data_IF_425211728920
#
_entry.id   IF_425211728920
#
_cell.length_a   1.000
_cell.length_b   1.000
_cell.length_c   1.000
_cell.angle_alpha   90.00
_cell.angle_beta   90.00
_cell.angle_gamma   90.00
#
_symmetry.space_group_name_H-M   'P 1'
#
loop_
_entity.id
_entity.type
_entity.pdbx_description
1 polymer ?
#
# COMPACT_ATOMS: atom_id res chain seq x y z
N UNK A 1 4.91 -49.80 2.67
CA UNK A 1 5.60 -48.47 2.82
C UNK A 1 6.10 -48.78 4.48
N UNK A 2 7.08 -48.61 4.63
CA UNK A 2 7.35 -48.76 6.19
C UNK A 2 6.82 -47.41 7.02
N UNK A 3 6.59 -47.78 8.16
CA UNK A 3 6.10 -46.37 9.10
C UNK A 3 7.15 -45.57 9.17
N UNK A 4 8.23 -45.75 9.11
CA UNK A 4 9.17 -44.94 9.35
C UNK A 4 9.05 -44.03 7.99
N UNK A 5 9.06 -44.32 6.59
CA UNK A 5 8.90 -43.71 5.75
C UNK A 5 7.68 -42.87 5.46
N UNK A 6 6.66 -43.88 5.89
CA UNK A 6 5.27 -42.59 5.67
C UNK A 6 5.24 -41.63 6.94
N UNK A 7 5.83 -41.86 8.02
CA UNK A 7 5.79 -40.66 9.12
C UNK A 7 7.22 -39.72 8.39
N UNK A 8 7.94 -39.87 7.51
CA UNK A 8 8.78 -39.08 7.08
C UNK A 8 8.23 -38.31 6.18
N UNK A 9 7.58 -39.19 4.87
CA UNK A 9 6.45 -38.27 4.08
C UNK A 9 5.81 -37.11 4.53
N UNK A 10 4.83 -37.73 5.79
CA UNK A 10 3.91 -36.52 6.17
C UNK A 10 4.45 -35.44 6.87
N UNK A 11 5.68 -35.72 7.37
CA UNK A 11 6.16 -34.63 8.07
C UNK A 11 7.10 -34.05 7.00
N UNK A 12 7.45 -34.21 6.05
CA UNK A 12 7.82 -33.21 4.61
C UNK A 12 6.84 -32.77 4.21
N UNK A 13 5.71 -33.59 4.12
CA UNK A 13 4.46 -32.24 3.53
C UNK A 13 3.72 -31.74 4.17
N UNK A 14 3.95 -31.89 5.50
CA UNK A 14 3.62 -30.70 6.82
C UNK A 14 4.18 -29.15 6.54
N UNK A 15 5.88 -29.76 6.59
CA UNK A 15 6.64 -28.65 6.77
C UNK A 15 6.72 -27.88 4.95
N UNK A 16 6.41 -28.79 4.29
CA UNK A 16 6.16 -27.81 2.76
C UNK A 16 4.85 -27.01 3.07
N UNK A 17 3.94 -27.59 3.53
CA UNK A 17 2.85 -26.55 3.68
C UNK A 17 2.65 -25.36 4.57
N UNK A 18 3.29 -25.87 5.47
CA UNK A 18 3.66 -24.76 6.27
C UNK A 18 4.23 -23.38 5.87
N UNK A 19 5.94 -24.08 4.94
CA UNK A 19 6.29 -23.27 4.34
C UNK A 19 5.67 -22.03 3.26
N UNK A 20 4.91 -23.05 2.63
CA UNK A 20 3.87 -22.23 1.85
C UNK A 20 2.82 -21.50 2.11
N UNK A 21 2.25 -21.83 3.49
CA UNK A 21 1.64 -20.39 4.08
C UNK A 21 2.22 -19.50 4.37
N UNK A 22 3.29 -19.57 5.13
CA UNK A 22 4.53 -18.43 5.79
C UNK A 22 4.31 -17.44 4.54
N UNK A 23 4.94 -18.29 3.36
CA UNK A 23 5.41 -17.32 2.44
C UNK A 23 4.03 -16.82 1.53
N UNK A 24 3.29 -17.15 1.67
CA UNK A 24 1.61 -16.56 1.57
C UNK A 24 1.74 -15.05 2.12
N UNK A 25 1.27 -15.61 3.87
CA UNK A 25 1.22 -14.48 4.72
C UNK A 25 2.15 -13.21 4.13
N UNK A 26 3.47 -13.84 4.09
CA UNK A 26 4.51 -12.54 3.88
C UNK A 26 3.88 -11.69 2.90
N UNK A 27 3.67 -12.33 1.59
CA UNK A 27 3.18 -12.17 0.33
C UNK A 27 2.46 -10.81 0.32
N UNK A 28 0.86 -11.88 1.30
CA UNK A 28 -0.27 -10.79 1.44
C UNK A 28 0.82 -10.16 2.68
N UNK A 29 1.11 -10.14 3.25
CA UNK A 29 1.70 -8.43 4.38
C UNK A 29 2.36 -7.11 3.52
N UNK A 30 3.01 -7.62 2.35
CA UNK A 30 3.74 -6.78 1.67
C UNK A 30 2.79 -6.18 0.74
N UNK A 31 1.42 -7.16 0.37
CA UNK A 31 0.65 -6.09 -0.45
C UNK A 31 -0.17 -5.04 0.42
N UNK A 32 -0.39 -5.74 1.56
CA UNK A 32 -1.25 -4.92 2.01
C UNK A 32 -0.21 -3.25 2.77
N UNK A 33 1.22 -3.70 3.03
CA UNK A 33 1.50 -2.57 3.63
C UNK A 33 2.16 -1.90 2.57
N UNK A 34 2.31 -2.06 1.12
CA UNK A 34 2.13 -1.42 -0.14
C UNK A 34 1.50 -0.56 -0.85
N UNK A 35 -0.10 -1.55 -0.52
CA UNK A 35 -1.04 -1.09 -0.71
C UNK A 35 -1.61 0.40 0.59
N UNK A 36 -1.40 0.12 1.94
CA UNK A 36 -1.79 1.26 2.58
C UNK A 36 -0.61 2.64 2.17
N UNK A 37 1.11 2.46 1.92
CA UNK A 37 1.78 3.53 1.73
C UNK A 37 1.30 4.10 0.28
N UNK A 38 0.49 3.27 -0.45
CA UNK A 38 0.44 4.04 -1.84
C UNK A 38 -1.08 5.39 -1.78
N UNK A 39 -2.27 4.37 -0.68
CA UNK A 39 -3.08 5.04 -0.17
C UNK A 39 -2.75 6.56 0.31
N UNK A 40 -2.08 6.60 1.58
CA UNK A 40 -1.45 7.40 2.10
C UNK A 40 -0.46 8.56 1.28
N UNK A 41 0.09 7.69 0.32
CA UNK A 41 0.92 9.04 -0.67
C UNK A 41 -0.37 9.77 -1.76
N UNK A 42 -1.44 8.86 -1.94
CA UNK A 42 -2.33 9.90 -2.95
C UNK A 42 -3.10 10.53 -1.76
N UNK A 43 -3.55 10.62 -0.23
CA UNK A 43 -3.96 11.15 0.28
C UNK A 43 -2.72 12.53 0.60
N UNK A 44 -1.66 12.37 0.83
CA UNK A 44 -0.90 13.78 0.52
C UNK A 44 -0.76 14.70 -0.30
N UNK A 45 -0.79 14.09 -1.58
CA UNK A 45 -0.91 14.26 -2.92
C UNK A 45 -2.19 15.48 -3.42
N UNK A 46 -3.30 14.36 -3.34
CA UNK A 46 -5.06 15.28 -3.07
C UNK A 46 -5.02 16.83 -2.19
N UNK A 47 -4.30 16.72 -1.02
CA UNK A 47 -4.36 17.43 0.57
C UNK A 47 -3.35 18.70 -0.48
N UNK A 48 -2.17 18.38 -0.79
CA UNK A 48 -1.15 19.83 -1.44
C UNK A 48 -2.09 19.85 -2.76
N UNK A 49 -2.52 19.18 -3.81
CA UNK A 49 -3.36 19.54 -5.01
C UNK A 49 -4.53 20.71 -4.60
N UNK A 50 -5.02 20.34 -3.40
CA UNK A 50 -6.22 21.23 -2.80
C UNK A 50 -5.57 22.93 -2.38
N UNK A 51 -4.63 22.80 -1.81
CA UNK A 51 -3.74 23.69 -1.51
C UNK A 51 -3.48 24.60 -2.42
N UNK A 52 -2.70 24.04 -3.77
CA UNK A 52 -2.30 25.14 -4.72
C UNK A 52 -3.16 25.49 -5.46
N UNK A 53 -4.80 24.21 -5.28
CA UNK A 53 -5.74 25.14 -6.57
C UNK A 53 -6.59 26.24 -5.64
N UNK A 54 -6.28 26.24 -4.25
CA UNK A 54 -6.96 27.67 -3.36
C UNK A 54 -6.08 28.70 -3.45
N UNK A 55 -4.86 28.86 -3.62
CA UNK A 55 -4.13 29.25 -3.75
C UNK A 55 -3.73 29.73 -5.44
N UNK A 56 -4.13 29.36 -5.84
CA UNK A 56 -4.02 29.66 -7.48
C UNK A 56 -5.35 30.67 -7.68
N UNK A 57 -6.62 30.10 -6.86
CA UNK A 57 -7.38 31.04 -6.75
C UNK A 57 -7.71 32.44 -6.17
N UNK A 58 -7.12 32.49 -5.13
CA UNK A 58 -6.78 33.76 -4.59
C UNK A 58 -6.01 34.99 -5.24
N UNK A 59 -4.69 34.27 -5.82
CA UNK A 59 -3.77 34.48 -7.25
C UNK A 59 -4.62 35.26 -7.87
N UNK A 60 -5.77 34.64 -8.47
CA UNK A 60 -6.13 34.56 -9.36
C UNK A 60 -7.42 35.94 -9.57
N UNK A 61 -7.84 35.94 -8.24
CA UNK A 61 -9.05 37.02 -7.47
C UNK A 61 -7.92 38.02 -7.14
N UNK A 62 -6.74 38.28 -6.79
CA UNK A 62 -5.94 39.12 -6.73
C UNK A 62 -5.98 39.50 -8.21
N UNK A 63 -5.90 39.20 -9.37
CA UNK A 63 -5.16 39.90 -10.65
C UNK A 63 -6.39 40.79 -11.07
N UNK A 64 -7.46 39.95 -10.67
CA UNK A 64 -9.10 40.68 -11.01
C UNK A 64 -9.87 42.23 -10.81
N UNK A 65 -9.18 42.22 -9.46
CA UNK A 65 -9.34 43.68 -8.27
C UNK A 65 -9.11 44.61 -9.57
N UNK A 66 -9.60 45.82 -9.34
CA UNK A 66 -9.39 46.83 -9.96
C UNK A 66 -8.35 47.91 -9.35
N UNK A 67 -7.55 48.01 -10.13
CA UNK A 67 -6.03 49.17 -10.07
C UNK A 67 -6.54 50.47 -9.49
N UNK A 68 -6.52 50.20 -8.34
CA UNK A 68 -6.76 51.99 -7.22
C UNK A 68 -5.77 52.46 -8.00
N UNK A 69 -5.90 53.31 -8.88
CA UNK A 69 -5.00 54.50 -9.30
C UNK A 69 -4.34 55.52 -9.54
#
# INVERSE_FOLDING_TARGET
MSAILRNRLIIEAEAEAEAIALKGEAEAYAIECKAKAEAEQMAKKADAWKEYKEAAMIDMMLQTLPKVG
#
